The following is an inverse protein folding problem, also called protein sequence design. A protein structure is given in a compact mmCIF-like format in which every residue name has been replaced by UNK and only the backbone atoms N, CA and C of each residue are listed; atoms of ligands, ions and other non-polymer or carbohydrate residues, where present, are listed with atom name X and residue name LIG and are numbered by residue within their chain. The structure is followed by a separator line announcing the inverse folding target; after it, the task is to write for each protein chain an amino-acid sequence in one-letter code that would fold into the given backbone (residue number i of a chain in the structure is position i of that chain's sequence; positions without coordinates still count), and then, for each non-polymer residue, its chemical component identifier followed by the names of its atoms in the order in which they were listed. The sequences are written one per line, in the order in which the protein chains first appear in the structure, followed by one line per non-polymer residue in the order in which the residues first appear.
data_IF_914214303008
#
_entry.id   IF_914214303008
#
_cell.length_a   1.000
_cell.length_b   1.000
_cell.length_c   1.000
_cell.angle_alpha   90.00
_cell.angle_beta   90.00
_cell.angle_gamma   90.00
#
_symmetry.space_group_name_H-M   'P 1'
#
loop_
_entity.id
_entity.type
_entity.pdbx_description
1 polymer ?
#
# COMPACT_ATOMS: atom_id res chain seq x y z
N UNK A 1 16.84 61.67 29.42
CA UNK A 1 15.65 60.58 27.79
C UNK A 1 16.55 59.52 27.64
N UNK A 2 16.55 58.30 28.07
CA UNK A 2 17.82 57.50 27.77
C UNK A 2 17.20 56.75 26.66
N UNK A 3 17.17 56.38 25.41
CA UNK A 3 16.52 55.39 24.91
C UNK A 3 17.37 54.34 24.87
N UNK A 4 16.36 53.10 25.35
CA UNK A 4 17.01 52.09 25.50
C UNK A 4 17.37 51.21 24.05
N UNK A 5 18.22 51.10 23.16
CA UNK A 5 18.34 49.95 21.82
C UNK A 5 18.01 48.24 22.55
N UNK A 6 16.71 47.79 22.06
CA UNK A 6 16.76 46.07 22.45
C UNK A 6 17.54 45.58 20.91
N UNK A 7 18.17 44.62 21.30
CA UNK A 7 18.42 44.08 20.12
C UNK A 7 18.07 43.03 19.75
N UNK A 8 17.31 42.64 18.58
CA UNK A 8 16.48 41.62 17.90
C UNK A 8 16.98 40.40 17.83
N UNK A 9 16.98 39.32 18.31
CA UNK A 9 17.36 38.04 18.54
C UNK A 9 16.41 37.48 17.65
N UNK A 10 17.17 37.35 16.13
CA UNK A 10 16.51 36.68 15.30
C UNK A 10 17.20 34.85 15.67
N UNK A 11 15.86 34.44 16.22
CA UNK A 11 16.15 32.91 16.48
C UNK A 11 15.58 32.38 14.91
N UNK A 12 17.07 31.72 13.74
CA UNK A 12 16.96 30.90 13.44
C UNK A 12 16.20 29.52 13.87
N UNK A 13 15.25 29.16 13.71
CA UNK A 13 14.30 28.09 13.94
C UNK A 13 15.05 26.87 12.95
N UNK A 14 15.18 25.73 12.94
CA UNK A 14 15.57 24.80 12.90
C UNK A 14 14.19 24.40 13.15
N UNK A 15 13.12 24.16 11.97
CA UNK A 15 12.05 23.39 12.15
C UNK A 15 12.17 21.88 12.21
N UNK A 16 12.08 21.71 13.34
CA UNK A 16 12.52 20.30 14.02
C UNK A 16 10.99 19.67 13.49
N UNK A 17 10.46 18.62 12.73
CA UNK A 17 9.27 18.09 12.39
C UNK A 17 8.73 18.24 13.59
N UNK A 18 7.49 18.15 14.22
CA UNK A 18 6.56 18.17 15.47
C UNK A 18 6.24 16.19 15.09
N UNK A 19 6.74 15.86 16.33
CA UNK A 19 6.63 14.85 16.72
C UNK A 19 4.91 14.42 16.07
N UNK A 20 4.73 13.54 14.90
CA UNK A 20 3.77 13.32 14.52
C UNK A 20 3.00 11.83 15.07
N UNK A 21 1.87 12.43 14.78
CA UNK A 21 0.53 11.45 15.78
C UNK A 21 0.15 9.87 14.90
N UNK A 22 0.69 10.40 13.75
CA UNK A 22 0.95 9.06 12.74
C UNK A 22 2.05 8.28 12.92
N UNK A 23 2.07 6.75 12.45
CA UNK A 23 3.25 6.16 12.15
C UNK A 23 3.72 6.75 10.72
N UNK A 24 5.43 6.69 10.47
CA UNK A 24 5.88 7.03 9.49
C UNK A 24 6.61 6.21 9.42
N UNK A 25 6.64 5.77 7.86
CA UNK A 25 6.97 5.23 6.35
C UNK A 25 8.68 5.77 6.54
N UNK A 26 9.65 5.63 6.56
CA UNK A 26 10.71 6.49 6.18
C UNK A 26 11.45 5.58 4.86
N UNK A 27 11.39 5.76 3.83
CA UNK A 27 11.93 5.12 2.81
C UNK A 27 13.69 5.79 1.91
N UNK A 28 14.59 4.56 1.90
CA UNK A 28 15.83 5.56 1.18
C UNK A 28 15.62 4.39 -0.25
N UNK A 29 16.00 5.14 -1.65
CA UNK A 29 15.84 5.01 -2.46
C UNK A 29 16.92 5.44 -2.96
N UNK A 30 17.79 4.64 -3.99
CA UNK A 30 19.19 5.57 -4.45
C UNK A 30 18.46 5.43 -6.00
N UNK A 31 18.13 4.83 -6.79
CA UNK A 31 17.28 4.63 -7.95
C UNK A 31 15.96 5.47 -8.16
N UNK A 32 16.02 5.79 -9.39
CA UNK A 32 14.79 6.66 -9.60
C UNK A 32 13.08 5.26 -9.50
N UNK A 33 12.46 5.73 -9.08
CA UNK A 33 11.49 4.66 -8.96
C UNK A 33 10.53 4.88 -10.25
N UNK A 34 10.33 3.74 -11.11
CA UNK A 34 9.42 3.85 -12.06
C UNK A 34 8.11 2.78 -12.07
N UNK A 35 7.45 2.94 -13.22
CA UNK A 35 6.16 1.87 -12.76
C UNK A 35 6.11 0.98 -12.84
N UNK A 36 7.09 0.43 -14.20
CA UNK A 36 7.15 -0.93 -15.06
C UNK A 36 8.15 -1.72 -14.22
N UNK A 37 9.06 -1.59 -13.22
CA UNK A 37 9.88 -2.20 -12.38
C UNK A 37 9.93 -2.36 -11.34
N UNK A 38 10.37 -2.95 -10.15
CA UNK A 38 10.66 -2.27 -9.03
C UNK A 38 12.29 -1.76 -8.94
N UNK A 39 12.69 -0.88 -7.79
CA UNK A 39 14.21 -0.83 -7.58
C UNK A 39 14.36 -1.26 -5.78
N UNK A 40 15.54 -1.33 -6.09
CA UNK A 40 16.07 -1.67 -4.14
C UNK A 40 15.53 -0.59 -3.07
N UNK A 41 15.09 -0.47 -2.50
CA UNK A 41 15.27 0.36 -1.41
C UNK A 41 15.38 -0.20 0.27
N UNK A 42 15.63 1.06 1.47
CA UNK A 42 15.10 0.49 2.51
C UNK A 42 13.88 1.04 3.10
N UNK A 43 13.52 0.17 4.03
CA UNK A 43 11.75 0.55 4.26
C UNK A 43 12.16 0.26 5.98
N UNK A 44 12.01 1.53 6.41
CA UNK A 44 11.58 1.69 8.22
C UNK A 44 10.16 2.38 9.01
N UNK A 45 9.24 1.37 9.18
CA UNK A 45 8.60 1.90 10.28
C UNK A 45 8.78 2.23 11.51
N UNK A 46 7.90 3.33 11.49
CA UNK A 46 8.54 4.17 12.80
C UNK A 46 7.21 4.37 13.48
N UNK A 47 6.87 3.91 14.91
CA UNK A 47 5.48 4.13 15.49
C UNK A 47 6.01 5.32 16.37
N UNK A 48 4.98 6.26 16.95
CA UNK A 48 4.91 7.21 17.83
C UNK A 48 4.81 6.95 18.75
N UNK A 49 5.68 7.68 19.74
CA UNK A 49 6.04 7.23 21.45
C UNK A 49 4.53 6.78 22.07
N UNK A 50 4.36 5.62 22.89
CA UNK A 50 3.06 5.74 23.44
C UNK A 50 1.94 4.56 22.47
N UNK A 51 2.20 4.50 21.38
CA UNK A 51 1.44 3.27 20.68
C UNK A 51 1.98 1.74 20.73
N UNK A 52 1.77 1.19 22.07
CA UNK A 52 2.41 -0.25 21.50
C UNK A 52 3.82 -0.31 21.25
N UNK A 53 4.34 -1.51 21.37
CA UNK A 53 5.62 -1.74 21.25
C UNK A 53 6.07 -0.81 19.93
N UNK A 54 7.29 -0.20 20.19
CA UNK A 54 8.40 0.45 18.94
C UNK A 54 8.69 -0.97 17.76
N UNK A 55 7.50 -0.92 17.13
CA UNK A 55 7.89 -1.72 16.18
C UNK A 55 8.42 -1.20 15.05
N UNK A 56 10.14 -1.23 15.00
CA UNK A 56 10.97 -0.76 14.61
C UNK A 56 11.33 -2.27 13.12
N UNK A 57 10.25 -2.18 12.36
CA UNK A 57 10.89 -2.75 10.58
C UNK A 57 11.82 -2.14 10.08
N UNK A 58 13.33 -2.58 9.99
CA UNK A 58 13.79 -2.20 9.38
C UNK A 58 14.17 -3.28 8.56
N UNK A 59 13.76 -3.24 6.87
CA UNK A 59 14.27 -4.40 6.22
C UNK A 59 14.66 -3.51 5.23
N UNK A 60 15.67 -4.39 3.99
CA UNK A 60 15.27 -4.38 2.71
C UNK A 60 14.18 -4.63 1.92
N UNK A 61 13.81 -4.32 1.30
CA UNK A 61 12.82 -3.91 -0.04
C UNK A 61 12.52 -3.03 -1.62
N UNK A 62 11.98 -3.58 -1.92
CA UNK A 62 11.96 -2.70 -3.52
C UNK A 62 10.34 -1.74 -3.60
N UNK A 63 11.02 -0.85 -4.62
CA UNK A 63 9.63 -0.18 -4.48
C UNK A 63 9.21 0.25 -5.96
N UNK A 64 7.72 0.42 -6.37
CA UNK A 64 7.53 0.73 -7.51
C UNK A 64 6.81 1.88 -7.53
N UNK A 65 6.23 2.67 -9.00
CA UNK A 65 4.85 3.33 -9.13
C UNK A 65 4.18 2.28 -9.37
N UNK A 66 2.83 2.92 -8.67
CA UNK A 66 1.38 2.26 -8.79
C UNK A 66 0.24 2.72 -9.66
N UNK A 67 -0.47 1.88 -10.30
CA UNK A 67 -1.32 2.51 -10.43
C UNK A 67 -1.79 2.80 -12.27
N UNK A 68 -2.74 3.41 -12.81
CA UNK A 68 -3.15 3.58 -14.27
C UNK A 68 -2.97 4.68 -14.58
N UNK A 69 -4.39 5.07 -14.78
CA UNK A 69 -4.48 6.53 -14.61
C UNK A 69 -4.13 7.65 -13.82
N UNK A 70 -4.15 6.75 -12.68
CA UNK A 70 -3.47 7.74 -11.38
C UNK A 70 -1.83 7.87 -11.26
N UNK A 71 -0.98 7.22 -12.18
CA UNK A 71 0.61 7.63 -12.41
C UNK A 71 0.58 9.01 -12.92
N UNK A 72 -0.40 9.75 -13.50
CA UNK A 72 -0.44 11.17 -14.09
C UNK A 72 -0.47 12.20 -12.76
N UNK A 73 -0.62 11.75 -11.72
CA UNK A 73 -0.86 12.79 -10.44
C UNK A 73 0.32 13.03 -9.71
N UNK A 74 0.88 14.23 -8.97
CA UNK A 74 2.01 14.23 -8.87
C UNK A 74 2.81 14.05 -8.02
N UNK A 75 1.61 13.28 -6.83
CA UNK A 75 2.02 12.43 -5.47
C UNK A 75 1.62 11.29 -5.87
N UNK A 76 2.86 10.29 -6.16
CA UNK A 76 2.70 8.77 -6.64
C UNK A 76 2.03 7.82 -5.77
N UNK A 77 1.06 7.23 -5.74
CA UNK A 77 0.99 5.84 -5.16
C UNK A 77 2.26 4.54 -5.41
N UNK A 78 2.39 4.08 -4.30
CA UNK A 78 3.48 3.03 -4.44
C UNK A 78 2.98 1.58 -4.53
N UNK A 79 3.76 0.80 -4.36
CA UNK A 79 3.57 -0.58 -4.85
C UNK A 79 4.85 -0.95 -3.66
N UNK A 80 5.39 -1.89 -2.45
CA UNK A 80 6.04 -1.73 -1.84
C UNK A 80 6.61 -3.27 -1.10
N UNK A 81 7.62 -4.25 -1.65
CA UNK A 81 7.65 -5.72 -1.13
C UNK A 81 9.17 -5.21 -0.36
N UNK A 82 8.43 -6.34 0.96
CA UNK A 82 10.03 -6.14 1.65
C UNK A 82 10.64 -7.91 1.86
N UNK A 83 11.65 -7.35 1.95
CA UNK A 83 12.47 -8.89 1.70
C UNK A 83 11.68 -10.06 2.49
N UNK A 84 11.65 -9.35 4.20
CA UNK A 84 11.02 -10.82 4.88
C UNK A 84 9.50 -10.18 5.05
N UNK A 85 8.55 -11.04 5.08
CA UNK A 85 7.24 -10.73 5.35
C UNK A 85 6.99 -10.04 6.97
N UNK A 86 6.11 -8.77 6.79
CA UNK A 86 6.21 -7.83 8.24
C UNK A 86 4.29 -8.34 9.00
N UNK A 87 4.00 -7.88 9.73
CA UNK A 87 2.56 -7.51 10.42
C UNK A 87 2.74 -6.29 10.93
N UNK A 88 2.28 -5.01 9.96
CA UNK A 88 2.48 -3.78 10.00
C UNK A 88 1.36 -3.48 10.99
N UNK A 89 1.11 -2.60 11.70
CA UNK A 89 0.36 -1.84 12.56
C UNK A 89 -0.80 -2.99 12.66
N UNK A 90 -0.67 -3.93 13.20
CA UNK A 90 -1.94 -4.47 13.59
C UNK A 90 -2.87 -4.91 12.52
N UNK A 91 -2.21 -5.36 11.08
CA UNK A 91 -2.33 -6.11 10.08
C UNK A 91 -1.54 -7.18 9.78
N UNK A 92 -2.66 -8.07 9.35
CA UNK A 92 -2.30 -9.38 8.98
C UNK A 92 -0.45 -9.49 8.09
N UNK A 93 0.46 -10.38 8.47
CA UNK A 93 1.73 -10.36 7.96
C UNK A 93 1.77 -10.43 6.75
N UNK A 94 2.27 -9.35 5.54
CA UNK A 94 2.30 -9.52 4.14
C UNK A 94 4.06 -9.27 3.99
N UNK A 95 4.43 -9.83 2.83
CA UNK A 95 5.43 -9.08 2.14
C UNK A 95 5.41 -8.19 1.30
N UNK A 96 4.11 -7.74 0.28
CA UNK A 96 3.54 -6.79 -0.47
C UNK A 96 2.97 -6.11 0.07
N UNK A 97 3.31 -4.62 0.39
CA UNK A 97 2.29 -3.62 0.44
C UNK A 97 1.79 -2.41 -0.04
N UNK A 98 0.57 -1.52 -0.28
CA UNK A 98 0.05 -0.62 -0.83
C UNK A 98 0.22 0.76 -0.23
N UNK A 99 0.86 1.64 -1.14
CA UNK A 99 1.30 3.05 -0.03
C UNK A 99 0.04 3.80 -1.42
N UNK A 100 -0.87 4.04 -1.18
CA UNK A 100 -1.98 4.93 -1.55
C UNK A 100 -1.94 6.17 -1.91
N UNK A 101 -1.55 7.13 -2.26
CA UNK A 101 -1.47 8.41 -2.26
C UNK A 101 -2.57 9.67 -1.79
N UNK A 102 -4.02 8.85 -2.41
CA UNK A 102 -5.64 9.31 -2.27
C UNK A 102 -4.98 10.48 -2.88
N UNK A 103 -4.23 11.04 -3.79
CA UNK A 103 -4.07 12.34 -4.24
C UNK A 103 -5.89 12.90 -4.89
N UNK A 104 -6.68 12.30 -5.62
CA UNK A 104 -7.40 13.01 -5.78
C UNK A 104 -8.64 13.16 -4.58
N UNK A 105 -8.36 12.46 -3.75
CA UNK A 105 -9.69 12.93 -2.39
C UNK A 105 -9.41 12.93 -1.97
N UNK A 106 -10.14 14.82 -1.66
CA UNK A 106 -9.51 15.72 -0.64
C UNK A 106 -10.28 14.87 0.48
N UNK A 107 -10.58 14.57 0.78
CA UNK A 107 -11.00 13.83 2.25
C UNK A 107 -10.00 13.26 2.70
N UNK A 108 -9.31 12.15 1.46
CA UNK A 108 -8.09 10.99 2.07
C UNK A 108 -8.73 9.86 2.56
N UNK A 109 -10.21 9.49 2.68
CA UNK A 109 -11.16 8.93 3.36
C UNK A 109 -11.69 8.15 2.96
N UNK A 110 -11.92 8.10 1.66
CA UNK A 110 -13.24 7.70 0.93
C UNK A 110 -12.73 5.85 0.70
N UNK A 111 -11.78 6.01 0.51
CA UNK A 111 -11.13 4.34 0.40
C UNK A 111 -11.19 3.69 1.29
N UNK A 112 -10.56 4.50 2.73
CA UNK A 112 -10.62 3.42 3.93
C UNK A 112 -11.85 2.88 4.29
N UNK A 113 -12.99 4.54 4.47
CA UNK A 113 -14.25 4.40 4.69
C UNK A 113 -14.99 3.15 3.84
N UNK A 114 -14.92 2.87 2.71
CA UNK A 114 -15.57 2.39 1.38
C UNK A 114 -15.29 0.94 1.85
N UNK A 115 -13.81 0.64 1.91
CA UNK A 115 -13.36 -1.17 1.94
C UNK A 115 -13.91 -1.08 3.99
N UNK A 116 -13.81 -0.25 4.72
CA UNK A 116 -14.14 -1.28 5.72
C UNK A 116 -15.83 -0.99 6.30
N UNK A 117 -16.68 -0.03 5.94
CA UNK A 117 -17.72 -0.37 5.87
C UNK A 117 -18.36 -1.86 4.42
N UNK A 118 -17.71 -2.26 3.65
CA UNK A 118 -17.67 -3.15 2.93
C UNK A 118 -17.69 -4.11 3.65
N UNK A 119 -16.13 -4.79 4.74
CA UNK A 119 -16.41 -5.43 5.69
C UNK A 119 -17.38 -5.67 6.69
N UNK A 120 -17.81 -4.47 7.27
CA UNK A 120 -18.81 -4.35 8.61
C UNK A 120 -19.91 -5.21 7.66
N UNK A 121 -20.31 -5.33 6.37
CA UNK A 121 -21.01 -5.67 6.36
C UNK A 121 -21.51 -7.20 5.84
N UNK A 122 -20.10 -7.70 6.02
CA UNK A 122 -19.98 -9.33 5.94
C UNK A 122 -20.38 -9.84 7.68
N UNK A 123 -20.31 -11.55 7.90
CA UNK A 123 -21.00 -12.20 9.13
C UNK A 123 -19.81 -12.97 8.57
N UNK A 124 -19.61 -13.72 10.18
CA UNK A 124 -18.61 -14.97 9.77
C UNK A 124 -18.99 -16.17 8.95
N UNK A 125 -20.21 -16.19 8.55
CA UNK A 125 -21.00 -17.06 7.56
C UNK A 125 -20.78 -16.79 6.02
N UNK A 126 -20.49 -15.59 6.02
CA UNK A 126 -20.64 -14.69 4.75
C UNK A 126 -19.29 -13.76 4.79
N UNK A 127 -18.59 -13.86 4.66
CA UNK A 127 -17.32 -12.35 4.57
C UNK A 127 -17.35 -11.58 3.84
N UNK A 128 -16.89 -10.30 4.13
CA UNK A 128 -16.82 -9.59 2.65
C UNK A 128 -15.51 -9.21 2.66
N UNK A 129 -14.96 -9.39 2.18
CA UNK A 129 -13.52 -8.84 1.52
C UNK A 129 -13.03 -8.20 0.94
N UNK A 130 -12.26 -7.08 1.79
CA UNK A 130 -11.88 -5.92 0.89
C UNK A 130 -10.30 -5.54 1.87
N UNK A 131 -9.30 -5.04 1.16
CA UNK A 131 -8.04 -4.93 1.54
C UNK A 131 -8.31 -3.68 3.14
N UNK A 132 -7.25 -4.33 4.22
CA UNK A 132 -7.57 -3.33 5.59
C UNK A 132 -6.58 -2.52 5.75
N UNK A 133 -6.44 -1.51 6.00
CA UNK A 133 -5.52 0.26 5.83
C UNK A 133 -5.18 0.84 7.20
N UNK A 134 -4.45 1.18 7.19
CA UNK A 134 -4.08 2.03 8.03
C UNK A 134 -3.14 3.33 7.39
N UNK A 135 -3.75 4.62 8.32
CA UNK A 135 -3.32 6.10 7.78
C UNK A 135 -1.28 6.05 8.34
N UNK A 136 -0.55 6.54 7.68
CA UNK A 136 0.73 6.69 7.81
C UNK A 136 1.43 8.04 6.98
N UNK A 137 2.37 8.05 7.77
CA UNK A 137 3.26 9.42 6.41
C UNK A 137 4.16 8.32 5.58
N UNK A 138 4.71 9.14 4.78
CA UNK A 138 6.04 8.85 4.28
C UNK A 138 6.65 9.68 4.05
N UNK A 139 8.00 9.40 4.58
CA UNK A 139 9.61 10.18 4.18
C UNK A 139 9.96 9.40 3.47
N UNK A 140 10.30 9.91 2.09
CA UNK A 140 11.34 9.84 0.98
C UNK A 140 12.70 10.21 0.56
N UNK A 141 13.66 9.59 1.00
CA UNK A 141 14.82 10.37 1.21
C UNK A 141 15.57 11.40 1.64
N UNK A 142 14.52 11.17 2.74
CA UNK A 142 14.64 12.37 4.10
C UNK A 142 13.83 13.63 3.42
N UNK A 143 13.05 13.74 2.73
CA UNK A 143 11.88 14.56 2.40
C UNK A 143 10.37 14.09 2.82
N UNK A 144 9.49 14.60 3.41
CA UNK A 144 8.51 14.37 3.77
C UNK A 144 7.75 14.10 2.60
N UNK A 145 6.93 13.19 2.62
CA UNK A 145 5.97 12.92 1.53
C UNK A 145 4.32 12.89 1.63
N UNK A 146 4.20 13.31 2.39
CA UNK A 146 2.60 13.56 3.12
C UNK A 146 2.22 12.06 3.23
N UNK A 147 1.34 12.13 3.98
CA UNK A 147 -0.08 11.32 4.20
C UNK A 147 -0.32 10.24 3.29
N UNK A 148 -0.23 8.65 3.91
CA UNK A 148 -0.66 7.65 2.96
C UNK A 148 -1.47 7.12 4.06
N UNK A 149 -2.50 5.82 2.55
CA UNK A 149 -3.30 4.90 3.19
C UNK A 149 -2.18 3.25 2.83
N UNK A 150 -1.71 3.02 4.02
CA UNK A 150 -1.21 1.83 3.94
C UNK A 150 -2.12 0.88 3.54
N UNK A 151 -1.97 -0.20 2.89
CA UNK A 151 -3.07 -1.18 2.26
C UNK A 151 -2.41 -2.17 2.48
N UNK A 152 -3.45 -3.63 2.45
CA UNK A 152 -2.86 -4.96 2.32
C UNK A 152 -3.16 -5.00 0.98
N UNK A 153 -2.45 -5.83 -0.17
CA UNK A 153 -3.13 -6.48 -1.49
C UNK A 153 -4.02 -6.88 -1.61
N UNK A 154 -4.62 -7.05 -2.34
CA UNK A 154 -6.20 -8.45 -2.84
C UNK A 154 -4.92 -9.13 -3.56
N UNK A 155 -5.32 -10.56 -2.62
CA UNK A 155 -4.78 -11.92 -3.31
C UNK A 155 -5.47 -13.13 -2.54
N UNK A 156 -4.88 -14.17 -2.54
CA UNK A 156 -5.07 -15.52 -2.33
C UNK A 156 -5.25 -15.09 -0.85
N UNK A 157 -4.64 -14.72 0.03
CA UNK A 157 -4.12 -14.93 2.00
C UNK A 157 -5.70 -13.65 2.01
N UNK A 158 -5.91 -12.75 1.30
CA UNK A 158 -7.14 -11.64 1.90
C UNK A 158 -7.96 -12.51 1.78
N UNK A 159 -8.42 -13.52 0.81
CA UNK A 159 -9.78 -14.40 0.70
C UNK A 159 -9.56 -15.50 1.47
N UNK A 160 -8.57 -15.86 2.03
CA UNK A 160 -8.43 -17.05 2.63
C UNK A 160 -8.45 -18.72 1.83
N UNK A 161 -8.02 -18.33 0.47
CA UNK A 161 -7.79 -19.26 -0.19
C UNK A 161 -6.24 -20.32 0.19
N UNK A 162 -6.26 -21.82 0.01
CA UNK A 162 -5.00 -21.92 0.95
C UNK A 162 -3.90 -21.93 -0.28
N UNK A 163 -2.54 -21.47 -0.53
CA UNK A 163 -1.98 -21.66 -1.09
C UNK A 163 -1.91 -22.69 -1.84
N UNK A 164 -1.65 -22.96 -3.60
CA UNK A 164 -1.76 -23.64 -4.30
C UNK A 164 -0.67 -24.95 -4.49
N UNK A 165 -0.47 -25.13 -3.27
CA UNK A 165 0.86 -26.27 -2.91
C UNK A 165 0.52 -27.75 -2.94
N UNK A 166 -0.75 -27.88 -3.04
CA UNK A 166 -1.36 -29.29 -3.13
C UNK A 166 -2.43 -29.66 -4.36
N UNK A 167 -1.94 -30.75 -4.92
CA UNK A 167 -2.03 -31.46 -6.12
C UNK A 167 -3.97 -31.53 -5.97
N UNK A 168 -4.72 -32.23 -4.65
CA UNK A 168 -5.79 -32.33 -4.47
C UNK A 168 -6.39 -31.24 -4.29
N UNK A 169 -6.31 -29.91 -4.21
CA UNK A 169 -7.11 -28.65 -4.53
C UNK A 169 -7.60 -27.96 -5.48
N UNK A 170 -9.24 -27.61 -5.87
CA UNK A 170 -9.04 -27.22 -6.72
C UNK A 170 -8.60 -25.69 -6.80
N UNK A 171 -7.81 -25.03 -8.02
CA UNK A 171 -7.27 -23.49 -7.71
C UNK A 171 -8.38 -22.85 -7.77
N UNK A 172 -8.24 -21.77 -6.77
CA UNK A 172 -8.78 -20.82 -6.83
C UNK A 172 -8.12 -19.75 -7.68
N UNK A 173 -8.97 -19.15 -8.39
CA UNK A 173 -8.68 -17.62 -8.94
C UNK A 173 -8.82 -16.45 -8.94
N UNK A 174 -8.43 -15.47 -8.78
CA UNK A 174 -8.27 -14.23 -8.72
C UNK A 174 -8.45 -13.59 -9.91
N UNK A 175 -9.56 -12.55 -10.03
CA UNK A 175 -9.26 -12.08 -11.48
C UNK A 175 -9.39 -10.77 -11.48
N UNK A 176 -8.79 -9.86 -11.94
CA UNK A 176 -8.83 -8.18 -11.39
C UNK A 176 -9.76 -7.80 -12.75
N UNK A 177 -10.50 -7.19 -12.21
CA UNK A 177 -11.17 -6.20 -13.75
C UNK A 177 -10.16 -4.81 -14.07
N UNK A 178 -9.95 -4.99 -15.54
CA UNK A 178 -8.77 -3.99 -15.87
C UNK A 178 -9.68 -3.24 -17.49
N UNK A 179 -10.72 -3.49 -17.38
CA UNK A 179 -10.94 -2.47 -19.10
C UNK A 179 -12.41 -2.73 -18.66
N UNK A 180 -13.65 -2.07 -19.89
CA UNK A 180 -15.27 -1.67 -19.76
C UNK A 180 -15.76 -3.67 -20.03
N UNK A 181 -15.03 -4.49 -20.67
CA UNK A 181 -15.41 -5.84 -20.90
C UNK A 181 -15.89 -6.55 -19.83
N UNK A 182 -15.07 -6.37 -18.82
CA UNK A 182 -15.32 -6.34 -17.36
C UNK A 182 -16.51 -6.19 -16.79
N UNK A 183 -18.00 -6.56 -17.62
CA UNK A 183 -19.15 -5.96 -17.48
C UNK A 183 -19.97 -7.37 -17.23
N UNK A 184 -19.82 -8.48 -17.21
CA UNK A 184 -20.35 -9.56 -17.15
C UNK A 184 -21.75 -9.65 -17.84
N UNK A 185 -22.05 -8.71 -19.33
CA UNK A 185 -22.36 -8.56 -20.06
C UNK A 185 -22.58 -9.64 -21.43
N UNK A 186 -21.37 -9.96 -21.29
CA UNK A 186 -20.99 -11.28 -22.12
C UNK A 186 -20.48 -12.68 -21.45
N UNK A 187 -20.29 -13.56 -22.09
CA UNK A 187 -19.70 -15.15 -21.48
C UNK A 187 -17.83 -14.71 -21.81
N UNK A 188 -17.38 -15.57 -21.40
CA UNK A 188 -15.78 -15.07 -21.19
C UNK A 188 -15.53 -14.73 -19.97
N UNK A 189 -14.03 -14.32 -20.25
CA UNK A 189 -12.79 -13.47 -19.51
C UNK A 189 -12.71 -12.17 -20.08
N UNK A 190 -13.39 -11.17 -20.89
CA UNK A 190 -12.96 -10.36 -21.54
C UNK A 190 -13.06 -9.93 -20.71
N UNK A 191 -11.83 -8.17 -20.83
CA UNK A 191 -11.61 -7.00 -19.63
C UNK A 191 -10.78 -7.76 -18.19
N UNK A 192 -10.67 -9.11 -18.05
CA UNK A 192 -10.41 -9.75 -16.55
C UNK A 192 -8.68 -10.37 -16.66
N UNK A 193 -8.15 -9.80 -15.77
CA UNK A 193 -6.84 -9.79 -16.18
C UNK A 193 -6.98 -11.22 -14.45
N UNK A 194 -6.35 -12.29 -15.08
CA UNK A 194 -6.11 -13.35 -13.68
C UNK A 194 -4.60 -12.75 -12.85
N UNK A 195 -4.88 -12.45 -11.54
CA UNK A 195 -3.70 -12.29 -10.45
C UNK A 195 -3.21 -13.24 -9.83
N UNK A 196 -4.18 -14.37 -9.64
CA UNK A 196 -3.90 -15.38 -8.87
C UNK A 196 -4.80 -16.79 -9.49
N UNK A 197 -3.96 -18.10 -9.60
CA UNK A 197 -1.92 -18.23 -9.37
C UNK A 197 -1.52 -17.05 -10.50
N UNK A 198 -0.34 -16.23 -10.26
CA UNK A 198 -0.10 -15.33 -11.23
C UNK A 198 0.62 -16.61 -12.68
N UNK A 199 0.11 -16.06 -13.85
CA UNK A 199 -0.05 -16.45 -14.78
C UNK A 199 2.09 -16.84 -15.11
N UNK A 200 2.46 -16.00 -14.90
CA UNK A 200 4.15 -16.05 -15.32
C UNK A 200 4.69 -16.52 -14.70
N UNK A 201 4.02 -17.49 -13.46
CA UNK A 201 4.89 -18.48 -12.91
C UNK A 201 4.21 -19.64 -12.67
N UNK A 202 3.28 -20.08 -13.86
CA UNK A 202 2.66 -21.24 -13.76
C UNK A 202 2.36 -21.35 -15.75
N UNK A 203 3.45 -20.81 -16.62
CA UNK A 203 3.04 -21.42 -17.96
C UNK A 203 2.25 -22.51 -18.36
N UNK A 204 2.00 -23.86 -17.60
CA UNK A 204 1.50 -25.00 -17.89
C UNK A 204 0.08 -25.20 -18.03
N UNK A 205 -0.94 -23.87 -17.28
CA UNK A 205 -2.27 -23.93 -17.54
C UNK A 205 -2.33 -23.77 -18.86
N UNK A 206 -3.28 -24.36 -19.53
CA UNK A 206 -3.68 -24.22 -20.55
C UNK A 206 -4.87 -23.16 -20.80
N UNK A 207 -4.05 -21.76 -21.49
CA UNK A 207 -5.06 -20.61 -21.76
C UNK A 207 -5.62 -21.17 -23.44
N UNK A 208 -6.97 -21.69 -22.75
CA UNK A 208 -7.94 -22.35 -23.94
C UNK A 208 -8.48 -21.23 -23.47
N UNK A 209 -8.80 -20.18 -24.01
CA UNK A 209 -9.75 -19.43 -24.97
C UNK A 209 -10.79 -20.41 -25.19
N UNK A 210 -12.47 -20.25 -24.18
CA UNK A 210 -13.44 -20.74 -24.69
C UNK A 210 -14.43 -19.44 -24.13
#
# INVERSE_FOLDING_TARGET
MIRALLPLLLSVGCFGAEPTNLPLLRLTVKDAIKAEARVPCSARLLTPAGQGTSDRTDGLAQIKIRGASSQVYEKKSFALKLAEEAGWLGLAKHQEWVLNAAYVDASMMRHKLSYDLFRSLGTNASPRYAAASRFIEVELNGKYHGVYLLMQPVDDRLVGFQATNSPATSPAVIYKAVDHEANFGQPGHGGFEQREPDPENNPSGDHSTS
#
